data_IF_046261693207
#
_entry.id   IF_046261693207
#
_cell.length_a   1.000
_cell.length_b   1.000
_cell.length_c   1.000
_cell.angle_alpha   90.00
_cell.angle_beta   90.00
_cell.angle_gamma   90.00
#
_symmetry.space_group_name_H-M   'P 1'
#
loop_
_entity.id
_entity.type
_entity.pdbx_description
1 polymer ?
#
# COMPACT_ATOMS: atom_id res chain seq x y z
N UNK A 1 -20.90 2.21 14.30
CA UNK A 1 -20.56 1.08 13.47
C UNK A 1 -19.36 1.02 13.88
N UNK A 2 -19.40 -0.18 14.96
CA UNK A 2 -18.59 -0.59 15.95
C UNK A 2 -17.00 -1.59 15.08
N UNK A 3 -15.88 -0.67 15.27
CA UNK A 3 -14.66 -1.21 14.87
C UNK A 3 -13.97 -1.99 16.15
N UNK A 4 -14.12 -3.57 15.42
CA UNK A 4 -13.94 -4.68 16.13
C UNK A 4 -12.35 -4.28 16.60
N UNK A 5 -11.79 -3.32 17.54
CA UNK A 5 -10.90 -3.35 18.21
C UNK A 5 -9.79 -4.95 19.13
N UNK A 6 -9.46 -5.86 17.72
CA UNK A 6 -8.51 -6.48 18.77
C UNK A 6 -7.37 -6.51 18.30
N UNK A 7 -6.48 -6.24 19.37
CA UNK A 7 -4.90 -5.76 19.31
C UNK A 7 -4.55 -4.86 18.28
N UNK A 8 -4.14 -3.39 18.83
CA UNK A 8 -3.65 -2.49 18.49
C UNK A 8 -3.86 -1.25 17.90
N UNK A 9 -5.11 -1.58 18.20
CA UNK A 9 -6.02 0.23 17.69
C UNK A 9 -6.55 0.43 16.42
N UNK A 10 -5.66 -0.54 14.75
CA UNK A 10 -6.08 -0.71 14.00
C UNK A 10 -6.95 -2.11 13.70
N UNK A 11 -8.37 -1.33 12.47
CA UNK A 11 -9.76 -2.70 11.98
C UNK A 11 -8.30 -3.66 11.21
N UNK A 12 -9.14 -5.04 10.99
CA UNK A 12 -8.34 -5.79 10.20
C UNK A 12 -8.48 -5.77 8.48
N UNK A 13 -9.36 -5.13 8.50
CA UNK A 13 -10.15 -4.70 7.00
C UNK A 13 -10.05 -3.29 7.29
N UNK A 14 -10.17 -3.06 5.60
CA UNK A 14 -9.52 -1.58 5.51
C UNK A 14 -10.43 -1.66 3.98
N UNK A 15 -11.23 -0.76 3.97
CA UNK A 15 -11.98 -0.89 2.26
C UNK A 15 -11.68 1.06 1.55
N UNK A 16 -11.07 0.86 0.66
CA UNK A 16 -11.10 1.52 -0.52
C UNK A 16 -12.24 1.96 -1.30
N UNK A 17 -12.91 3.21 -0.81
CA UNK A 17 -14.45 3.56 -1.05
C UNK A 17 -14.14 4.17 -2.97
N UNK A 18 -13.22 4.84 -3.39
CA UNK A 18 -12.77 4.63 -5.05
C UNK A 18 -12.98 4.23 -5.74
N UNK A 19 -12.27 2.41 -5.13
CA UNK A 19 -12.13 1.77 -6.75
C UNK A 19 -12.96 0.55 -5.86
N UNK A 20 -13.31 0.41 -5.07
CA UNK A 20 -13.90 -1.39 -4.39
C UNK A 20 -12.87 -2.36 -3.79
N UNK A 21 -11.36 -1.70 -3.99
CA UNK A 21 -10.70 -2.17 -3.46
C UNK A 21 -10.94 -2.52 -1.36
N UNK A 22 -10.65 -3.67 -0.95
CA UNK A 22 -10.92 -4.43 0.07
C UNK A 22 -9.28 -5.10 0.26
N UNK A 23 -9.16 -4.72 1.56
CA UNK A 23 -7.63 -5.15 2.37
C UNK A 23 -8.17 -6.11 3.57
N UNK A 24 -7.92 -7.36 3.79
CA UNK A 24 -8.05 -7.53 5.05
C UNK A 24 -6.56 -8.01 5.88
N UNK A 25 -5.96 -7.44 7.20
CA UNK A 25 -4.65 -8.14 7.01
C UNK A 25 -4.41 -9.09 8.13
N UNK A 26 -4.11 -10.33 7.18
CA UNK A 26 -4.03 -11.36 7.75
C UNK A 26 -3.11 -11.81 8.99
N UNK A 27 -1.96 -11.28 8.44
CA UNK A 27 -0.92 -10.59 9.34
C UNK A 27 -0.36 -9.84 9.07
N UNK A 28 -0.01 -8.55 10.82
CA UNK A 28 0.67 -7.46 10.73
C UNK A 28 2.11 -7.40 10.63
N UNK A 29 2.54 -6.58 10.19
CA UNK A 29 4.50 -6.72 10.71
C UNK A 29 4.65 -6.97 11.64
N UNK A 30 3.74 -6.08 12.89
CA UNK A 30 4.61 -5.87 14.24
C UNK A 30 3.99 -7.40 14.77
N UNK A 31 3.04 -8.19 14.29
CA UNK A 31 2.92 -9.79 14.62
C UNK A 31 3.95 -10.80 14.12
N UNK A 32 4.38 -10.50 12.88
CA UNK A 32 5.43 -11.26 12.34
C UNK A 32 6.75 -11.27 13.17
N UNK A 33 6.77 -10.49 13.73
CA UNK A 33 8.56 -10.02 14.47
C UNK A 33 9.30 -9.82 13.65
N UNK A 34 9.45 -10.00 12.46
CA UNK A 34 10.24 -10.70 11.03
C UNK A 34 9.75 -8.95 10.09
N UNK A 35 8.95 -8.16 10.08
CA UNK A 35 8.43 -7.57 9.42
C UNK A 35 7.73 -7.70 7.96
N UNK A 36 7.61 -9.18 8.30
CA UNK A 36 6.72 -9.76 6.88
C UNK A 36 4.83 -9.24 7.10
N UNK A 37 4.34 -8.65 6.21
CA UNK A 37 2.98 -8.42 6.06
C UNK A 37 2.22 -9.73 5.21
N UNK A 38 0.81 -10.03 5.82
CA UNK A 38 0.12 -10.84 4.72
C UNK A 38 -1.30 -10.50 4.82
N UNK A 39 -1.66 -10.05 3.68
CA UNK A 39 -2.53 -9.71 3.63
C UNK A 39 -4.10 -9.89 2.38
N UNK A 40 -4.95 -10.07 2.73
CA UNK A 40 -5.81 -10.73 1.56
C UNK A 40 -6.12 -9.35 1.09
N UNK A 41 -6.47 -9.55 -0.52
CA UNK A 41 -6.97 -7.99 -1.52
C UNK A 41 -8.08 -8.64 -2.17
N UNK A 42 -9.20 -8.19 -2.52
CA UNK A 42 -9.86 -8.36 -2.97
C UNK A 42 -10.23 -7.07 -4.01
N UNK A 43 -10.45 -7.34 -5.05
CA UNK A 43 -10.56 -6.09 -6.17
C UNK A 43 -12.09 -6.54 -6.74
N UNK A 44 -12.67 -5.44 -6.72
CA UNK A 44 -14.37 -5.40 -7.59
C UNK A 44 -13.70 -5.36 -9.19
N UNK A 45 -14.65 -6.31 -10.04
CA UNK A 45 -14.67 -6.04 -11.42
C UNK A 45 -14.30 -4.87 -12.10
N UNK A 46 -13.72 -5.42 -12.92
CA UNK A 46 -12.25 -3.86 -13.68
C UNK A 46 -11.58 -3.03 -12.31
N UNK A 47 -11.64 -3.00 -10.99
CA UNK A 47 -10.54 -2.92 -10.35
C UNK A 47 -9.22 -2.98 -10.62
N UNK A 48 -8.18 -1.82 -10.23
CA UNK A 48 -6.95 -1.71 -10.13
C UNK A 48 -5.37 -1.17 -9.28
N UNK A 49 -4.63 -2.26 -9.31
CA UNK A 49 -3.77 -1.68 -8.60
C UNK A 49 -2.71 -1.17 -9.78
N UNK A 50 -2.29 0.62 -9.25
CA UNK A 50 -1.95 0.70 -10.49
C UNK A 50 -0.19 0.36 -10.58
N UNK A 51 0.38 0.39 -11.70
CA UNK A 51 1.86 0.12 -11.94
C UNK A 51 2.44 1.28 -11.02
N UNK A 52 3.77 0.21 -10.06
CA UNK A 52 4.28 1.13 -9.41
C UNK A 52 5.54 0.08 -8.73
N UNK A 53 6.32 0.27 -7.67
CA UNK A 53 7.31 -0.45 -7.50
C UNK A 53 8.18 0.00 -6.14
N UNK A 54 8.95 -0.47 -5.35
CA UNK A 54 8.84 -0.63 -3.53
C UNK A 54 10.05 -1.42 -3.60
N UNK A 55 10.74 -1.29 -2.14
CA UNK A 55 11.63 -2.03 -1.58
C UNK A 55 11.38 -3.47 -0.67
N UNK A 56 10.39 -3.49 -0.93
CA UNK A 56 9.35 -4.97 -0.34
C UNK A 56 9.98 -6.09 -1.76
N UNK A 57 9.75 -6.95 -1.26
CA UNK A 57 9.60 -8.34 -2.04
C UNK A 57 7.85 -8.62 -1.97
N UNK A 58 7.37 -9.15 -2.98
CA UNK A 58 6.08 -9.78 -2.58
C UNK A 58 5.70 -10.94 -3.63
N UNK A 59 5.32 -11.66 -2.72
CA UNK A 59 4.91 -12.91 -3.34
C UNK A 59 2.75 -12.99 -3.75
N UNK A 60 2.49 -12.70 -4.85
CA UNK A 60 1.27 -13.01 -4.77
C UNK A 60 0.66 -14.79 -5.24
N UNK A 61 -0.52 -14.78 -4.69
CA UNK A 61 -1.74 -15.86 -4.83
C UNK A 61 -2.64 -15.69 -5.65
N UNK A 62 -2.85 -16.21 -6.80
CA UNK A 62 -4.58 -15.91 -7.01
C UNK A 62 -5.14 -17.30 -6.57
N UNK A 63 -5.97 -16.44 -5.71
CA UNK A 63 -7.07 -17.13 -4.48
C UNK A 63 -8.52 -17.14 -5.51
N UNK A 64 -8.87 -16.47 -6.17
CA UNK A 64 -10.16 -16.17 -7.08
C UNK A 64 -10.16 -15.34 -7.98
N UNK A 65 -11.03 -15.39 -9.24
CA UNK A 65 -11.05 -14.37 -10.00
C UNK A 65 -10.15 -14.59 -11.49
N UNK A 66 -10.13 -13.15 -12.27
CA UNK A 66 -8.84 -13.78 -13.04
C UNK A 66 -8.02 -12.10 -12.72
N UNK A 67 -6.60 -11.98 -13.52
CA UNK A 67 -6.31 -10.68 -13.15
C UNK A 67 -5.51 -10.45 -14.25
N UNK A 68 -4.96 -8.99 -15.07
CA UNK A 68 -3.97 -8.97 -15.90
C UNK A 68 -3.12 -8.40 -14.68
N UNK A 69 -1.76 -9.16 -14.76
CA UNK A 69 -0.68 -8.74 -13.42
C UNK A 69 0.34 -8.34 -14.93
N UNK A 70 1.01 -7.22 -14.49
CA UNK A 70 1.92 -6.38 -15.10
C UNK A 70 3.30 -7.01 -14.42
N UNK A 71 4.34 -7.08 -15.17
CA UNK A 71 5.71 -7.23 -13.89
C UNK A 71 6.63 -7.11 -14.94
N UNK A 72 7.86 -6.34 -15.16
CA UNK A 72 9.04 -5.85 -15.69
C UNK A 72 8.73 -5.31 -16.81
N UNK A 73 7.67 -5.03 -17.42
CA UNK A 73 6.92 -4.43 -18.59
C UNK A 73 6.09 -5.63 -19.18
N UNK A 74 6.32 -6.92 -18.93
CA UNK A 74 5.62 -7.95 -19.12
C UNK A 74 3.92 -8.39 -18.81
N UNK A 75 2.95 -8.43 -19.36
CA UNK A 75 1.70 -9.07 -19.80
C UNK A 75 1.63 -10.23 -18.71
N UNK A 76 1.44 -10.88 -17.50
CA UNK A 76 0.82 -11.99 -17.31
C UNK A 76 -0.70 -12.23 -16.09
N UNK A 77 -1.57 -13.34 -17.20
CA UNK A 77 -2.59 -13.55 -16.89
C UNK A 77 -2.69 -14.52 -15.64
N UNK A 78 -3.48 -14.42 -14.39
CA UNK A 78 -3.22 -15.34 -12.91
C UNK A 78 -4.59 -15.48 -12.77
N UNK A 79 -4.51 -16.77 -13.00
CA UNK A 79 -6.06 -17.35 -12.20
C UNK A 79 -6.18 -18.32 -10.59
N UNK A 80 -6.81 -19.00 -10.41
CA UNK A 80 -6.75 -19.58 -9.43
C UNK A 80 -5.95 -20.92 -9.49
N UNK A 81 -5.21 -20.56 -8.36
CA UNK A 81 -3.74 -21.40 -7.95
C UNK A 81 -2.50 -20.86 -8.55
N UNK A 82 -2.41 -19.91 -9.45
CA UNK A 82 -1.37 -19.19 -10.49
C UNK A 82 -0.51 -18.51 -8.70
N UNK A 83 0.89 -18.17 -9.10
CA UNK A 83 1.50 -17.63 -8.17
C UNK A 83 2.49 -16.87 -9.23
N UNK A 84 3.03 -15.50 -8.53
CA UNK A 84 4.04 -14.47 -8.95
C UNK A 84 4.63 -14.14 -8.36
N UNK A 85 5.92 -13.46 -8.20
CA UNK A 85 6.58 -12.84 -7.18
C UNK A 85 7.31 -11.72 -7.87
N UNK A 86 6.94 -10.53 -7.53
CA UNK A 86 7.96 -9.14 -7.73
C UNK A 86 9.11 -8.82 -6.54
N UNK A 87 10.28 -8.93 -7.32
CA UNK A 87 11.43 -8.51 -6.56
C UNK A 87 11.38 -6.83 -6.30
N UNK A 88 12.04 -6.67 -5.27
CA UNK A 88 12.69 -5.24 -4.62
C UNK A 88 12.87 -4.53 -6.02
N UNK A 89 11.78 -3.18 -5.93
CA UNK A 89 12.22 -1.84 -7.17
C UNK A 89 11.96 -2.92 -8.47
N UNK A 90 10.91 -3.73 -9.24
CA UNK A 90 10.26 -4.09 -9.91
C UNK A 90 8.85 -3.73 -10.03
N UNK A 91 9.21 -3.13 -11.20
CA UNK A 91 7.63 -2.06 -11.45
C UNK A 91 6.54 -3.22 -11.91
N UNK A 92 5.40 -3.28 -10.82
CA UNK A 92 4.46 -4.26 -11.37
C UNK A 92 3.24 -3.40 -11.05
N UNK A 93 2.08 -4.21 -11.74
CA UNK A 93 0.73 -3.74 -10.98
C UNK A 93 -0.48 -4.84 -11.41
N UNK A 94 -1.35 -4.90 -10.99
CA UNK A 94 -2.39 -5.67 -11.66
C UNK A 94 -3.65 -4.67 -11.75
N UNK A 95 -5.18 -5.84 -12.79
CA UNK A 95 -6.80 -5.45 -12.77
C UNK A 95 -7.24 -6.34 -12.87
N UNK A 96 -8.15 -6.46 -12.37
CA UNK A 96 -9.09 -7.46 -12.43
C UNK A 96 -9.77 -7.43 -13.49
N UNK A 97 -9.79 -8.63 -14.57
CA UNK A 97 -9.87 -8.84 -15.84
C UNK A 97 -11.41 -9.55 -15.65
N UNK A 98 -11.74 -9.69 -14.27
CA UNK A 98 -12.86 -10.84 -14.50
C UNK A 98 -14.48 -10.36 -14.31
N UNK A 99 -15.63 -10.71 -14.42
CA UNK A 99 -16.97 -10.16 -14.60
C UNK A 99 -17.62 -10.09 -12.62
N UNK A 100 -16.72 -10.91 -11.84
CA UNK A 100 -16.83 -10.99 -10.43
C UNK A 100 -15.07 -10.21 -9.43
N UNK A 101 -15.82 -10.28 -8.49
CA UNK A 101 -14.58 -10.03 -7.72
C UNK A 101 -13.53 -10.81 -7.87
N UNK A 102 -12.22 -10.32 -7.81
CA UNK A 102 -11.11 -11.37 -7.64
C UNK A 102 -10.33 -11.11 -6.14
N UNK A 103 -9.47 -12.16 -5.79
CA UNK A 103 -9.17 -12.51 -4.55
C UNK A 103 -7.40 -12.46 -4.62
N UNK A 104 -6.54 -11.56 -4.27
CA UNK A 104 -5.51 -12.18 -3.65
C UNK A 104 -4.67 -12.35 -2.38
N UNK A 105 -3.91 -13.48 -2.20
CA UNK A 105 -3.16 -13.18 -0.95
C UNK A 105 -2.10 -13.04 -1.43
N UNK A 106 -1.03 -11.77 -0.79
CA UNK A 106 0.19 -10.82 -0.73
C UNK A 106 0.50 -11.66 0.48
N UNK A 107 2.00 -11.47 0.44
CA UNK A 107 3.03 -11.82 1.44
C UNK A 107 3.95 -10.79 0.70
N UNK A 108 4.36 -9.93 1.63
CA UNK A 108 5.52 -8.84 1.78
C UNK A 108 6.44 -8.92 2.33
N UNK A 109 7.87 -8.56 2.38
CA UNK A 109 8.70 -8.45 3.10
C UNK A 109 9.04 -7.23 3.02
N UNK A 110 9.55 -6.51 4.47
CA UNK A 110 9.25 -5.21 4.81
C UNK A 110 8.44 -4.62 4.99
N UNK A 111 7.26 -5.07 5.19
CA UNK A 111 5.96 -5.00 5.69
C UNK A 111 4.92 -3.66 5.79
N UNK A 112 6.39 -3.43 6.52
CA UNK A 112 5.96 -1.68 7.61
C UNK A 112 5.62 -0.68 7.17
N UNK A 113 5.94 -0.16 6.16
CA UNK A 113 6.07 0.88 4.77
C UNK A 113 5.01 0.45 4.29
N UNK A 114 4.75 -0.86 3.92
CA UNK A 114 3.64 -1.11 3.04
C UNK A 114 2.40 -1.10 3.67
N UNK A 115 2.31 -1.72 5.17
CA UNK A 115 1.04 -1.69 5.74
C UNK A 115 0.73 -0.08 6.33
N UNK A 116 2.00 0.66 6.53
CA UNK A 116 1.74 1.95 6.86
C UNK A 116 0.54 2.81 5.56
N UNK A 117 1.16 2.43 4.52
CA UNK A 117 0.99 3.32 3.00
C UNK A 117 -0.31 2.74 2.97
N UNK A 118 -0.85 1.37 2.54
CA UNK A 118 -2.27 0.79 2.78
C UNK A 118 -3.34 1.60 3.62
N UNK A 119 -3.27 1.69 4.90
CA UNK A 119 -3.81 1.67 5.86
C UNK A 119 -4.00 4.02 5.69
N UNK A 120 -3.08 4.47 5.51
CA UNK A 120 -3.22 5.71 5.91
C UNK A 120 -3.70 6.50 4.43
N UNK A 121 -3.81 5.52 2.93
CA UNK A 121 -4.35 5.94 1.72
C UNK A 121 -5.16 5.79 2.14
N UNK A 122 -6.23 4.75 2.59
CA UNK A 122 -7.56 4.39 2.28
C UNK A 122 -8.09 4.95 3.45
N UNK A 123 -7.77 5.58 4.75
CA UNK A 123 -8.29 6.65 5.87
C UNK A 123 -8.20 8.19 5.09
N UNK A 124 -7.05 8.73 4.20
CA UNK A 124 -6.90 9.69 3.96
C UNK A 124 -8.41 9.79 2.60
N UNK A 125 -8.52 8.76 2.10
CA UNK A 125 -9.59 8.65 0.85
C UNK A 125 -11.18 8.76 1.40
N UNK A 126 -11.64 8.12 2.69
CA UNK A 126 -12.26 8.18 3.05
C UNK A 126 -12.41 9.67 3.64
N UNK A 127 -11.90 10.35 4.03
CA UNK A 127 -11.48 11.68 4.55
C UNK A 127 -11.66 12.86 3.35
N UNK A 128 -11.55 12.34 1.75
CA UNK A 128 -11.86 12.82 0.76
C UNK A 128 -10.88 13.90 0.47
N UNK A 129 -9.81 13.26 1.49
CA UNK A 129 -8.54 13.65 0.73
C UNK A 129 -7.76 13.34 -0.67
N UNK A 130 -8.53 12.55 -1.59
CA UNK A 130 -8.58 12.35 -3.00
C UNK A 130 -8.98 12.63 -3.83
N UNK A 131 -8.75 13.47 -4.64
CA UNK A 131 -10.32 13.39 -6.30
C UNK A 131 -10.61 12.43 -6.55
N UNK A 132 -11.86 12.29 -7.51
CA UNK A 132 -12.24 11.37 -8.27
C UNK A 132 -11.23 10.49 -9.41
N UNK A 133 -9.86 10.88 -9.32
CA UNK A 133 -9.10 9.99 -10.29
C UNK A 133 -8.08 9.62 -9.60
N UNK A 134 -8.04 10.01 -8.05
CA UNK A 134 -7.33 8.95 -7.14
C UNK A 134 -5.79 9.87 -6.77
N UNK A 135 -5.92 11.62 -6.92
CA UNK A 135 -4.94 12.16 -7.11
C UNK A 135 -5.14 12.72 -5.55
N UNK A 136 -4.34 13.30 -4.32
CA UNK A 136 -4.17 13.97 -3.89
C UNK A 136 -4.77 15.45 -3.84
N UNK A 137 -5.57 15.56 -3.43
CA UNK A 137 -6.12 17.03 -3.24
C UNK A 137 -4.50 18.33 -2.58
N UNK A 138 -4.06 17.74 -1.69
CA UNK A 138 -2.81 18.38 -1.14
C UNK A 138 -1.60 17.52 -1.81
N UNK A 139 -0.61 17.88 -2.73
CA UNK A 139 0.65 16.99 -3.53
C UNK A 139 1.72 16.98 -2.74
N UNK A 140 1.57 17.84 -1.42
CA UNK A 140 2.61 18.14 -0.08
C UNK A 140 2.35 17.01 0.71
N UNK A 141 0.95 16.61 0.99
CA UNK A 141 0.73 15.68 1.98
C UNK A 141 1.22 14.35 1.17
N UNK A 142 0.45 14.25 0.25
CA UNK A 142 0.54 12.99 -0.82
C UNK A 142 1.81 12.64 -0.98
N UNK A 143 3.12 13.06 -0.87
CA UNK A 143 4.00 13.15 -1.51
C UNK A 143 5.18 13.13 0.37
N UNK A 144 4.54 13.37 1.20
CA UNK A 144 4.79 12.67 2.46
C UNK A 144 4.71 11.11 2.93
N UNK A 145 3.17 11.28 2.23
CA UNK A 145 2.63 9.54 2.25
C UNK A 145 3.85 8.77 1.59
N UNK A 146 3.90 8.93 -0.44
CA UNK A 146 4.32 8.16 -0.87
C UNK A 146 6.13 8.03 -0.46
N UNK A 147 6.80 9.04 -0.12
CA UNK A 147 8.27 9.09 0.82
C UNK A 147 7.90 8.15 1.90
N UNK A 148 7.40 8.27 2.94
CA UNK A 148 7.65 7.37 3.88
C UNK A 148 6.76 5.97 3.92
N UNK A 149 5.75 5.51 2.48
CA UNK A 149 5.42 4.05 2.37
C UNK A 149 6.69 3.61 1.24
N UNK A 150 7.64 4.25 0.65
CA UNK A 150 8.66 3.97 -0.32
C UNK A 150 8.01 3.51 -1.45
N UNK A 151 6.72 3.93 -1.94
CA UNK A 151 6.13 3.51 -3.36
C UNK A 151 6.22 4.42 -3.81
N UNK A 152 6.73 4.04 -5.55
CA UNK A 152 7.73 5.33 -6.34
C UNK A 152 6.41 4.46 -7.76
N UNK A 153 5.35 5.56 -7.96
CA UNK A 153 4.14 5.26 -9.46
C UNK A 153 4.99 5.84 -10.74
N UNK A 154 5.14 4.27 -11.47
CA UNK A 154 5.10 4.68 -13.09
C UNK A 154 3.94 5.31 -13.62
N UNK A 155 4.72 5.98 -14.88
CA UNK A 155 5.70 5.36 -15.47
C UNK A 155 6.93 6.15 -15.32
N UNK A 156 7.16 6.97 -14.32
CA UNK A 156 8.21 8.05 -14.33
C UNK A 156 9.27 6.93 -13.78
N UNK A 157 10.99 6.74 -14.38
CA UNK A 157 11.70 6.08 -13.82
C UNK A 157 12.62 6.28 -12.31
N UNK A 158 12.49 5.16 -11.50
CA UNK A 158 12.85 5.19 -10.01
C UNK A 158 14.24 6.51 -9.73
N UNK A 159 15.22 6.26 -10.34
CA UNK A 159 16.12 7.11 -9.87
C UNK A 159 15.62 8.43 -10.27
N UNK A 160 14.59 9.13 -11.27
CA UNK A 160 14.19 10.37 -11.04
C UNK A 160 13.04 10.04 -10.55
N UNK A 161 12.28 9.19 -10.25
CA UNK A 161 11.07 9.49 -9.25
C UNK A 161 11.70 9.92 -7.69
N UNK A 162 12.59 9.24 -7.35
CA UNK A 162 12.93 9.24 -5.61
C UNK A 162 13.35 10.69 -5.38
N UNK A 163 14.15 11.43 -5.99
CA UNK A 163 14.87 12.62 -5.31
C UNK A 163 13.83 13.67 -6.00
N UNK A 164 13.04 13.59 -6.34
CA UNK A 164 11.54 13.90 -6.91
C UNK A 164 10.25 14.45 -5.44
N UNK A 165 10.18 13.00 -5.13
CA UNK A 165 9.29 13.15 -3.89
C UNK A 165 9.93 13.29 -2.76
N UNK A 166 11.54 13.00 -2.47
CA UNK A 166 11.88 13.05 -1.59
C UNK A 166 12.19 14.82 -1.34
N UNK A 167 12.11 15.91 -2.07
CA UNK A 167 12.13 17.01 -2.59
C UNK A 167 10.56 17.61 -2.18
N UNK A 168 10.04 17.19 -2.89
CA UNK A 168 8.56 17.46 -2.14
C UNK A 168 8.36 17.09 -0.64
N UNK A 169 8.67 16.18 -0.59
CA UNK A 169 8.13 15.58 0.65
C UNK A 169 9.07 16.34 1.88
N UNK A 170 10.63 17.03 1.65
CA UNK A 170 11.27 17.55 2.95
C UNK A 170 10.78 19.01 3.10
N UNK A 171 9.56 19.36 1.54
CA UNK A 171 9.10 20.38 1.51
C UNK A 171 8.06 20.41 2.27
N UNK A 172 7.18 19.37 2.02
CA UNK A 172 5.79 19.11 2.64
C UNK A 172 6.07 18.77 4.31
N UNK A 173 7.42 18.61 4.88
CA UNK A 173 7.60 18.38 6.73
C UNK A 173 7.98 19.44 7.16
N UNK A 174 8.77 20.68 5.87
CA UNK A 174 8.89 21.79 6.13
C UNK A 174 7.35 22.70 6.58
N UNK A 175 6.52 22.52 5.70
CA UNK A 175 4.86 23.13 6.17
C UNK A 175 4.38 22.29 6.59
N UNK A 176 4.87 21.14 7.61
CA UNK A 176 4.23 20.63 8.85
C UNK A 176 3.19 20.03 8.10
N UNK A 177 3.22 19.02 7.22
CA UNK A 177 2.63 18.35 6.07
C UNK A 177 2.59 16.72 7.34
N UNK A 178 3.93 16.16 7.65
CA UNK A 178 3.44 15.44 8.44
C UNK A 178 3.62 15.72 9.59
N UNK A 179 3.47 16.48 10.61
CA UNK A 179 2.92 16.33 11.90
C UNK A 179 1.18 16.44 11.55
N UNK A 180 0.47 16.70 10.10
CA UNK A 180 -1.06 16.34 9.52
C UNK A 180 -1.19 14.87 9.86
N UNK A 181 -0.29 14.49 8.88
CA UNK A 181 -0.48 13.00 9.20
C UNK A 181 -0.44 12.41 10.66
N UNK A 182 0.47 12.82 11.48
CA UNK A 182 0.96 12.05 12.86
C UNK A 182 -0.39 12.45 13.53
N UNK A 183 -1.12 13.63 13.54
CA UNK A 183 -2.08 14.40 14.59
C UNK A 183 -3.20 13.30 13.90
N UNK A 184 -3.32 13.09 12.27
CA UNK A 184 -4.96 12.43 11.86
C UNK A 184 -4.74 11.09 12.01
N UNK A 185 -3.92 10.80 12.19
CA UNK A 185 -3.74 8.78 11.85
C UNK A 185 -2.42 8.46 12.40
N UNK A 186 -2.42 8.87 13.83
CA UNK A 186 -1.77 8.75 15.29
C UNK A 186 -1.30 7.10 15.37
N UNK A 187 -2.22 5.98 15.26
CA UNK A 187 -1.97 4.80 15.45
C UNK A 187 -1.11 4.16 14.28
N UNK A 188 -1.07 4.43 13.46
CA UNK A 188 -0.52 4.28 12.30
C UNK A 188 1.02 4.25 11.86
N UNK A 189 1.03 6.02 12.43
CA UNK A 189 2.88 6.54 12.25
C UNK A 189 3.48 5.70 13.55
N UNK A 190 2.82 5.41 14.70
CA UNK A 190 3.13 4.50 15.63
C UNK A 190 3.71 3.31 15.51
N UNK A 191 2.67 2.64 14.39
CA UNK A 191 3.36 1.36 13.99
C UNK A 191 4.28 1.19 13.51
N UNK A 192 4.24 2.18 12.44
CA UNK A 192 5.79 2.28 11.76
C UNK A 192 6.73 2.73 12.48
N UNK A 193 6.61 3.60 13.12
CA UNK A 193 7.84 4.11 13.99
C UNK A 193 8.23 3.26 15.03
N UNK A 194 7.38 2.21 15.47
CA UNK A 194 7.65 1.18 16.21
C UNK A 194 8.74 -0.06 15.90
N UNK A 195 8.14 -0.84 14.10
CA UNK A 195 9.00 -1.30 13.68
C UNK A 195 10.49 -0.91 13.43
N UNK A 196 10.68 0.49 13.08
CA UNK A 196 11.87 1.06 12.61
C UNK A 196 12.64 1.53 13.72
N UNK A 197 12.49 1.15 14.76
CA UNK A 197 12.86 1.39 16.45
C UNK A 197 13.72 0.11 16.75
N UNK A 198 12.81 -1.13 16.84
CA UNK A 198 13.17 -2.57 16.54
C UNK A 198 14.50 -3.22 15.76
N UNK A 199 14.41 -2.57 14.09
CA UNK A 199 15.13 -2.40 13.59
C UNK A 199 16.38 -2.11 14.25
N UNK A 200 17.02 -0.46 14.24
CA UNK A 200 17.65 0.03 14.97
C UNK A 200 17.95 -0.68 16.08
N UNK A 201 17.76 -1.76 16.65
CA UNK A 201 18.02 -1.69 18.71
C UNK A 201 18.37 -1.04 19.08
N UNK A 202 17.29 -0.58 19.58
CA UNK A 202 17.13 0.44 20.21
C UNK A 202 15.51 0.57 21.07
#
# INVERSE_FOLDING_TARGET
MSIDATAGGAGRTIRDPTNGEEITFLETAAESGEDRLVIRLTLAPGGAVPLHAHPAQEDFECLEGQLAFHLAGQAIELSPGSTVTALPGIVHGFRNVSGAPATLRIVATHGAEMEYGLRVKVAMMQDGAFTSAGRPKDLLLGSVLLHRSAIYLAPMPVWLYRPLIAGLAALGRWRGREQVLRTRYPDYVRLLDAVHRRERGT
#
